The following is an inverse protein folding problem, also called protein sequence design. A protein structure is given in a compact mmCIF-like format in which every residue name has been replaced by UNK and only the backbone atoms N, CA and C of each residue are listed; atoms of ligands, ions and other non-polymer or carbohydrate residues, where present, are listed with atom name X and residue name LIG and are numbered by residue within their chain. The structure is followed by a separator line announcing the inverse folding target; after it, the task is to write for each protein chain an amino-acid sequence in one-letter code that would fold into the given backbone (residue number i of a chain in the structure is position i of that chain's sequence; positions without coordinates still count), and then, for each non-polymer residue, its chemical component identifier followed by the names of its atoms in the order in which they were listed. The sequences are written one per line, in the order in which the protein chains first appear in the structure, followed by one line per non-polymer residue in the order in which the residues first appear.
data_IF_142997976052
#
_entry.id   IF_142997976052
#
_cell.length_a   1.000
_cell.length_b   1.000
_cell.length_c   1.000
_cell.angle_alpha   90.00
_cell.angle_beta   90.00
_cell.angle_gamma   90.00
#
_symmetry.space_group_name_H-M   'P 1'
#
loop_
_entity.id
_entity.type
_entity.pdbx_description
1 polymer ?
#
# COMPACT_ATOMS: atom_id res chain seq x y z
N UNK A 1 24.89 8.84 -3.71
CA UNK A 1 23.73 7.62 -4.26
C UNK A 1 22.85 8.86 -4.97
N UNK A 2 22.45 8.21 -6.06
CA UNK A 2 21.42 9.04 -6.54
C UNK A 2 20.27 8.06 -6.54
N UNK A 3 19.23 8.94 -5.32
CA UNK A 3 17.95 8.32 -5.59
C UNK A 3 17.25 8.56 -6.52
N UNK A 4 17.19 7.38 -7.44
CA UNK A 4 16.23 7.27 -8.21
C UNK A 4 14.69 7.80 -8.32
N UNK A 5 14.21 8.41 -8.62
CA UNK A 5 12.68 9.03 -8.25
C UNK A 5 11.66 7.66 -8.75
N UNK A 6 10.52 7.69 -7.74
CA UNK A 6 9.54 7.04 -8.76
C UNK A 6 8.73 7.66 -9.85
N UNK A 7 8.88 6.04 -10.84
CA UNK A 7 8.60 6.63 -11.81
C UNK A 7 6.83 6.41 -11.97
N UNK A 8 6.14 6.19 -13.17
CA UNK A 8 4.83 6.82 -13.65
C UNK A 8 4.76 6.45 -14.73
N UNK A 9 3.75 5.19 -15.32
CA UNK A 9 3.45 5.20 -16.64
C UNK A 9 1.73 5.31 -16.67
N UNK A 10 1.62 6.10 -18.14
CA UNK A 10 -0.21 6.99 -18.17
C UNK A 10 -0.35 7.93 -17.21
N UNK A 11 -0.35 7.82 -15.77
CA UNK A 11 -0.52 8.98 -14.76
C UNK A 11 -0.16 8.63 -13.62
N UNK A 12 -0.13 9.73 -12.73
CA UNK A 12 0.49 9.61 -10.97
C UNK A 12 -0.73 8.93 -10.27
N UNK A 13 -0.92 8.10 -9.60
CA UNK A 13 -1.75 7.77 -8.27
C UNK A 13 -1.90 9.14 -7.12
N UNK A 14 -3.01 8.54 -6.49
CA UNK A 14 -3.51 9.72 -5.81
C UNK A 14 -3.14 9.04 -4.36
N UNK A 15 -2.52 9.92 -3.67
CA UNK A 15 -1.60 9.32 -2.37
C UNK A 15 -3.06 9.74 -1.12
N UNK A 16 -2.50 9.10 -0.11
CA UNK A 16 -1.79 7.59 0.94
C UNK A 16 -2.16 6.62 -0.58
N UNK A 17 -1.01 5.64 -0.97
CA UNK A 17 -0.89 4.75 -0.98
C UNK A 17 -0.64 3.25 -0.28
N UNK A 18 -0.79 2.31 -0.74
CA UNK A 18 -0.68 1.10 -0.11
C UNK A 18 0.03 0.07 -1.08
N UNK A 19 1.41 -0.55 -0.73
CA UNK A 19 1.72 -1.41 -1.72
C UNK A 19 1.39 -2.46 -0.30
N UNK A 20 0.89 -4.28 -1.37
CA UNK A 20 1.10 -5.21 -0.54
C UNK A 20 2.35 -6.15 -1.67
N UNK A 21 3.55 -6.33 -0.55
CA UNK A 21 4.54 -7.02 -0.94
C UNK A 21 4.80 -8.50 -0.19
N UNK A 22 4.77 -9.69 -0.65
CA UNK A 22 4.97 -10.76 -0.31
C UNK A 22 4.19 -10.89 0.99
N UNK A 23 2.93 -11.04 1.36
CA UNK A 23 2.24 -10.62 2.80
C UNK A 23 2.53 -9.24 3.74
N UNK A 24 3.42 -8.58 2.83
CA UNK A 24 3.58 -7.21 4.28
C UNK A 24 2.95 -5.76 3.51
N UNK A 25 2.06 -5.23 4.66
CA UNK A 25 1.65 -4.46 4.21
C UNK A 25 2.51 -3.03 4.08
N UNK A 26 2.62 -2.19 2.66
CA UNK A 26 3.19 -0.58 3.41
C UNK A 26 2.50 0.30 3.42
N UNK A 27 2.21 1.01 4.14
CA UNK A 27 1.25 2.48 3.83
C UNK A 27 2.53 3.47 3.63
N UNK A 28 1.79 4.17 2.57
CA UNK A 28 2.56 5.71 1.95
C UNK A 28 1.83 7.03 2.21
N UNK A 29 2.41 7.80 2.84
CA UNK A 29 1.93 9.57 2.53
C UNK A 29 1.90 9.91 1.66
N UNK A 30 3.44 9.93 1.05
CA UNK A 30 3.70 10.61 -0.07
C UNK A 30 4.93 9.31 -0.85
N UNK A 31 5.26 10.19 -2.70
CA UNK A 31 5.81 9.30 -3.51
C UNK A 31 7.65 8.91 -2.26
N UNK A 32 7.77 10.37 -1.80
CA UNK A 32 9.40 10.28 -1.06
C UNK A 32 9.48 9.22 0.30
N UNK A 33 8.33 9.09 1.01
CA UNK A 33 7.69 8.44 1.96
C UNK A 33 7.44 7.03 1.62
N UNK A 34 7.31 6.68 0.28
CA UNK A 34 6.88 5.37 -0.35
C UNK A 34 8.59 4.66 -0.47
N UNK A 35 9.56 5.78 -1.64
CA UNK A 35 10.81 5.08 -1.57
C UNK A 35 11.70 5.11 -0.11
N UNK A 36 11.65 5.78 0.65
CA UNK A 36 12.05 5.25 1.84
C UNK A 36 11.76 3.97 2.44
N UNK A 37 10.36 3.78 2.51
CA UNK A 37 9.49 2.50 2.86
C UNK A 37 10.42 1.01 2.41
N UNK A 38 10.18 1.27 1.39
CA UNK A 38 11.34 0.29 -0.23
C UNK A 38 12.20 -0.09 0.20
N UNK A 39 13.00 1.02 0.21
CA UNK A 39 14.44 0.65 0.98
C UNK A 39 14.85 -0.13 1.69
N UNK A 40 13.86 -0.67 2.80
CA UNK A 40 14.00 -1.53 3.61
C UNK A 40 13.04 -2.56 3.78
N UNK A 41 12.37 -3.02 2.63
CA UNK A 41 11.87 -4.34 2.58
C UNK A 41 12.17 -4.93 1.49
N UNK A 42 12.30 -6.20 1.52
CA UNK A 42 12.85 -7.02 0.10
C UNK A 42 12.14 -8.07 -0.50
N UNK A 43 12.19 -7.58 -1.72
CA UNK A 43 11.43 -7.89 -2.75
C UNK A 43 11.65 -9.58 -3.52
N UNK A 44 10.84 -10.15 -3.47
CA UNK A 44 10.53 -12.05 -3.58
C UNK A 44 11.12 -12.09 -5.17
N UNK A 45 11.25 -12.76 -6.00
CA UNK A 45 11.21 -12.54 -7.64
C UNK A 45 10.00 -12.36 -8.62
N UNK A 46 8.70 -11.66 -7.64
CA UNK A 46 7.67 -11.22 -8.48
C UNK A 46 8.00 -9.88 -9.11
N UNK A 47 7.58 -9.81 -10.31
CA UNK A 47 8.26 -8.79 -11.14
C UNK A 47 7.34 -7.46 -10.70
N UNK A 48 6.02 -7.85 -10.39
CA UNK A 48 4.88 -6.57 -9.91
C UNK A 48 4.15 -7.30 -8.92
N UNK A 49 4.23 -5.92 -7.87
CA UNK A 49 3.27 -6.26 -6.83
C UNK A 49 2.05 -5.10 -6.83
N UNK A 50 1.18 -5.54 -6.90
CA UNK A 50 0.05 -5.03 -6.37
C UNK A 50 0.24 -3.37 -4.94
N UNK A 51 -0.28 -2.26 -5.67
CA UNK A 51 -0.61 -0.88 -4.84
C UNK A 51 -2.39 -0.74 -5.09
N UNK A 52 -2.16 0.07 -3.73
CA UNK A 52 -3.56 1.05 -3.68
C UNK A 52 -3.54 2.23 -3.63
N UNK A 53 -4.42 3.04 -4.34
CA UNK A 53 -4.56 4.52 -3.88
C UNK A 53 -5.92 5.14 -2.81
N UNK A 54 -5.32 5.96 -3.13
CA UNK A 54 -6.48 6.70 -1.89
C UNK A 54 -7.74 6.60 -2.71
N UNK A 55 -8.52 6.07 -3.73
CA UNK A 55 -9.47 5.92 -3.98
C UNK A 55 -9.76 4.76 -4.46
N UNK A 56 -9.13 3.64 -3.75
CA UNK A 56 -9.39 1.97 -4.10
C UNK A 56 -9.19 1.91 -5.41
N UNK A 57 -8.43 1.99 -6.48
CA UNK A 57 -7.96 2.16 -7.70
C UNK A 57 -6.91 1.27 -7.66
N UNK A 58 -7.02 0.35 -8.04
CA UNK A 58 -5.65 -0.92 -8.14
C UNK A 58 -4.52 -0.46 -9.32
N UNK A 59 -3.43 -1.14 -8.93
CA UNK A 59 -1.92 -0.25 -9.46
C UNK A 59 -1.22 -1.80 -9.66
N UNK A 60 -0.19 -1.52 -10.72
CA UNK A 60 1.02 -2.57 -10.40
C UNK A 60 2.00 -1.53 -10.07
N UNK A 61 2.56 -2.36 -9.45
CA UNK A 61 4.02 -1.59 -8.78
C UNK A 61 5.68 -2.60 -9.32
N UNK A 62 6.83 -1.85 -10.18
CA UNK A 62 7.61 -3.06 -10.59
C UNK A 62 8.55 -2.50 -9.75
N UNK A 63 9.23 -3.22 -8.94
CA UNK A 63 10.89 -2.91 -8.11
C UNK A 63 11.60 -2.60 -8.78
N UNK A 64 12.22 -3.11 -10.24
CA UNK A 64 12.96 -3.22 -10.70
C UNK A 64 13.24 -1.72 -11.43
N UNK A 65 12.09 -0.95 -11.80
CA UNK A 65 11.94 -0.14 -13.07
C UNK A 65 11.34 0.99 -11.34
N UNK A 66 10.92 0.83 -10.18
CA UNK A 66 10.57 1.65 -9.38
C UNK A 66 9.31 2.51 -9.93
N UNK A 67 8.71 1.62 -10.95
CA UNK A 67 7.28 1.99 -11.27
C UNK A 67 6.44 1.91 -11.26
N UNK A 68 5.48 2.85 -10.92
CA UNK A 68 3.78 2.60 -11.39
C UNK A 68 2.99 2.52 -11.97
N UNK A 69 2.05 1.74 -12.05
CA UNK A 69 1.05 1.70 -13.25
C UNK A 69 -0.34 1.67 -12.95
N UNK A 70 -1.11 2.42 -13.76
CA UNK A 70 -2.82 1.73 -13.34
C UNK A 70 -2.81 0.27 -14.17
N UNK A 71 -2.34 -0.39 -15.14
CA UNK A 71 -2.13 -1.52 -15.80
C UNK A 71 -2.28 -2.53 -14.87
N UNK A 72 -3.26 -2.65 -14.61
CA UNK A 72 -3.57 -4.34 -13.44
C UNK A 72 -4.88 -4.97 -13.93
N UNK A 73 -4.83 -6.00 -13.92
CA UNK A 73 -5.99 -7.38 -13.33
C UNK A 73 -6.85 -6.39 -12.63
N UNK A 74 -6.78 -6.44 -11.09
CA UNK A 74 -7.63 -5.73 -10.14
C UNK A 74 -8.05 -4.33 -10.00
N UNK A 75 -9.03 -3.66 -10.79
CA UNK A 75 -9.06 -2.34 -10.89
C UNK A 75 -9.16 -1.81 -9.86
N UNK A 76 -10.35 -2.44 -8.87
CA UNK A 76 -10.77 -1.70 -7.70
C UNK A 76 -11.02 -2.54 -6.66
N UNK A 77 -11.09 -1.91 -5.69
CA UNK A 77 -10.37 -2.59 -4.03
C UNK A 77 -11.66 -2.20 -3.05
N UNK A 78 -12.53 -3.33 -2.81
CA UNK A 78 -13.35 -2.60 -1.52
C UNK A 78 -12.64 -2.20 -0.22
N UNK A 79 -13.68 -1.91 0.82
CA UNK A 79 -13.15 -1.72 2.11
C UNK A 79 -12.38 -2.88 2.43
N UNK A 80 -13.20 -3.79 2.39
CA UNK A 80 -13.22 -5.38 2.78
C UNK A 80 -11.79 -5.56 2.59
N UNK A 81 -11.25 -5.98 1.48
CA UNK A 81 -10.42 -6.56 1.11
C UNK A 81 -9.11 -5.64 1.19
N UNK A 82 -9.22 -4.03 1.54
CA UNK A 82 -8.58 -3.37 2.04
C UNK A 82 -7.67 -3.33 3.78
N UNK A 83 -9.54 -3.83 3.92
CA UNK A 83 -8.76 -3.82 5.81
C UNK A 83 -8.61 -5.17 5.87
N UNK A 84 -8.89 -6.43 4.74
CA UNK A 84 -8.55 -7.72 5.08
C UNK A 84 -6.78 -7.93 4.86
N UNK A 85 -6.49 -7.21 3.90
CA UNK A 85 -4.62 -7.00 3.68
C UNK A 85 -4.22 -6.70 4.78
N UNK A 86 -4.86 -5.49 5.40
CA UNK A 86 -3.72 -4.81 6.40
C UNK A 86 -3.76 -5.74 8.11
N UNK A 87 -5.16 -6.65 8.06
CA UNK A 87 -5.40 -7.26 9.32
C UNK A 87 -4.75 -9.03 9.35
N UNK A 88 -4.43 -9.32 8.14
CA UNK A 88 -3.61 -10.29 7.54
C UNK A 88 -2.23 -9.96 7.16
N UNK A 89 -1.39 -9.00 7.37
CA UNK A 89 -0.22 -8.48 7.28
C UNK A 89 0.62 -9.39 8.18
N UNK A 90 1.79 -9.68 7.56
CA UNK A 90 3.08 -10.29 8.41
C UNK A 90 3.85 -9.59 8.99
N UNK A 91 3.65 -8.33 8.74
CA UNK A 91 4.60 -7.47 9.54
C UNK A 91 4.22 -6.97 10.27
N UNK A 92 3.36 -7.62 11.66
CA UNK A 92 2.50 -7.18 12.65
C UNK A 92 4.05 -7.30 13.53
N UNK A 93 4.02 -6.19 14.55
CA UNK A 93 5.14 -5.98 15.73
C UNK A 93 4.96 -7.21 16.79
N UNK A 94 5.33 -7.72 17.51
CA UNK A 94 5.32 -8.56 18.62
C UNK A 94 4.24 -8.02 19.66
N UNK A 95 3.32 -8.65 19.65
CA UNK A 95 2.11 -7.45 20.33
C UNK A 95 1.29 -6.86 20.15
N UNK A 96 1.66 -6.34 19.08
CA UNK A 96 0.67 -5.89 18.10
C UNK A 96 -0.61 -6.06 17.53
N UNK A 97 -1.41 -6.22 18.18
CA UNK A 97 -2.50 -6.83 17.65
C UNK A 97 -3.90 -5.61 17.19
N UNK A 98 -3.42 -4.45 16.87
CA UNK A 98 -4.14 -3.17 15.90
C UNK A 98 -4.64 -3.78 14.46
N UNK A 99 -6.24 -4.68 14.98
CA UNK A 99 -6.75 -4.89 14.00
C UNK A 99 -7.75 -4.03 13.70
N UNK A 100 -7.90 -2.61 11.94
CA UNK A 100 -8.62 -2.37 11.92
C UNK A 100 -10.18 -3.04 11.78
N UNK A 101 -11.16 -2.37 12.86
CA UNK A 101 -12.16 -2.60 12.91
C UNK A 101 -13.21 -2.78 11.60
N UNK A 102 -14.24 -4.07 11.19
CA UNK A 102 -15.22 -3.98 10.37
C UNK A 102 -16.05 -3.20 10.92
N UNK A 103 -16.50 -2.75 11.97
CA UNK A 103 -17.61 -2.12 12.28
C UNK A 103 -17.96 -0.80 11.58
N UNK A 104 -19.20 -0.44 10.90
CA UNK A 104 -19.74 0.82 10.39
C UNK A 104 -18.48 1.11 9.43
N UNK A 105 -18.36 -0.39 8.57
CA UNK A 105 -17.88 0.15 7.23
C UNK A 105 -18.82 0.86 6.04
N UNK A 106 -20.01 1.08 6.01
CA UNK A 106 -20.97 1.75 5.14
C UNK A 106 -20.96 3.09 5.72
N UNK A 107 -20.40 3.57 6.83
CA UNK A 107 -20.44 4.93 7.43
C UNK A 107 -19.27 5.61 7.21
N UNK A 108 -18.19 4.88 7.29
CA UNK A 108 -16.43 5.73 6.77
C UNK A 108 -16.60 5.18 5.49
N UNK A 109 -15.83 6.59 4.96
CA UNK A 109 -15.44 6.40 3.25
C UNK A 109 -14.41 5.97 3.58
N UNK A 110 -14.01 5.35 2.23
CA UNK A 110 -12.36 4.75 1.40
C UNK A 110 -11.51 5.39 1.78
N UNK A 111 -11.58 6.25 1.55
CA UNK A 111 -10.32 7.33 1.29
C UNK A 111 -9.90 7.58 2.84
N UNK A 112 -10.66 7.58 3.83
CA UNK A 112 -10.58 7.53 5.62
C UNK A 112 -9.96 6.52 5.91
N UNK A 113 -10.29 5.48 5.31
CA UNK A 113 -10.20 4.04 6.02
C UNK A 113 -8.58 4.34 5.68
N UNK A 114 -8.59 3.78 4.32
CA UNK A 114 -6.78 3.96 3.92
C UNK A 114 -6.15 4.91 4.16
N UNK A 115 -6.44 5.91 4.72
CA UNK A 115 -5.61 7.27 5.20
C UNK A 115 -5.24 6.84 6.52
N UNK A 116 -6.35 6.46 7.55
CA UNK A 116 -6.34 5.42 8.65
C UNK A 116 -5.31 4.32 9.02
N UNK A 117 -5.29 3.55 7.89
CA UNK A 117 -4.74 2.43 7.38
C UNK A 117 -3.26 2.43 7.31
N UNK A 118 -3.07 3.47 6.73
CA UNK A 118 -1.60 4.01 6.37
C UNK A 118 -0.99 4.99 7.92
N UNK A 119 -1.80 5.57 8.12
CA UNK A 119 -1.15 5.58 9.62
C UNK A 119 -0.63 4.97 10.78
N UNK A 120 -1.66 3.72 11.20
CA UNK A 120 -1.07 3.06 11.45
C UNK A 120 -0.36 1.76 11.01
N UNK A 121 0.22 1.86 10.07
CA UNK A 121 1.11 1.02 9.64
C UNK A 121 2.71 1.75 9.92
N UNK A 122 2.41 3.23 10.35
CA UNK A 122 3.66 4.20 10.62
C UNK A 122 4.66 3.35 12.23
N UNK A 123 4.38 2.47 12.42
CA UNK A 123 4.94 2.23 13.66
C UNK A 123 6.10 0.80 13.46
N UNK A 124 5.97 0.26 12.22
CA UNK A 124 6.81 -0.53 11.79
C UNK A 124 8.10 0.14 11.29
N UNK A 125 9.18 0.05 12.57
CA UNK A 125 10.40 1.13 12.61
C UNK A 125 11.36 -0.51 12.88
#
# INVERSE_FOLDING_TARGET
MNQKELQYLFRKPKFPLIISIEGHFIGAKTPADLLKKLSRVPFGDSAYYQAIDKTGEGWNFSPEQRLLSPLTFKKRWTKKEIISLFNQRINKEDGQQEQYSEKSLSSKRLDRIITDLVKLSENFQ
#
